data_IF_212219446388
#
_entry.id   IF_212219446388
#
_cell.length_a   1.000
_cell.length_b   1.000
_cell.length_c   1.000
_cell.angle_alpha   90.00
_cell.angle_beta   90.00
_cell.angle_gamma   90.00
#
_symmetry.space_group_name_H-M   'P 1'
#
loop_
_entity.id
_entity.type
_entity.pdbx_description
1 polymer ?
#
# COMPACT_ATOMS: atom_id res chain seq x y z
N UNK A 1 -39.17 -57.01 -18.45
CA UNK A 1 -38.94 -55.30 -18.78
C UNK A 1 -38.14 -54.97 -17.65
N UNK A 2 -36.60 -54.98 -17.64
CA UNK A 2 -35.99 -54.07 -16.86
C UNK A 2 -35.45 -53.07 -16.94
N UNK A 3 -35.70 -52.19 -15.59
CA UNK A 3 -35.70 -50.44 -15.69
C UNK A 3 -34.23 -50.04 -15.44
N UNK A 4 -33.47 -49.64 -16.88
CA UNK A 4 -32.43 -48.83 -17.01
C UNK A 4 -32.40 -47.30 -15.58
N UNK A 5 -31.83 -47.55 -14.84
CA UNK A 5 -31.57 -46.54 -13.81
C UNK A 5 -30.24 -45.98 -14.57
N UNK A 6 -30.41 -44.50 -15.03
CA UNK A 6 -29.28 -44.21 -15.57
C UNK A 6 -28.60 -43.25 -14.47
N UNK A 7 -27.68 -43.67 -13.58
CA UNK A 7 -27.07 -42.48 -12.83
C UNK A 7 -25.92 -41.61 -13.70
N UNK A 8 -26.68 -40.68 -12.79
CA UNK A 8 -25.94 -39.30 -13.53
C UNK A 8 -24.84 -39.14 -12.53
N UNK A 9 -23.47 -39.74 -12.74
CA UNK A 9 -22.48 -39.11 -11.87
C UNK A 9 -22.39 -37.06 -12.18
N UNK A 10 -22.72 -36.85 -11.39
CA UNK A 10 -22.13 -35.04 -10.87
C UNK A 10 -20.83 -35.08 -10.52
N UNK A 11 -20.18 -34.68 -12.02
CA UNK A 11 -18.44 -34.57 -11.39
C UNK A 11 -18.80 -33.24 -10.78
N UNK A 12 -18.82 -32.81 -9.66
CA UNK A 12 -18.63 -31.44 -8.61
C UNK A 12 -16.91 -31.39 -9.22
N UNK A 13 -16.80 -30.63 -10.15
CA UNK A 13 -15.46 -29.76 -10.00
C UNK A 13 -15.22 -28.47 -9.24
N UNK A 14 -14.54 -28.91 -7.73
CA UNK A 14 -14.12 -28.41 -6.98
C UNK A 14 -12.46 -27.57 -7.14
N UNK A 15 -13.10 -26.32 -8.09
CA UNK A 15 -12.28 -25.47 -8.15
C UNK A 15 -11.97 -25.27 -7.36
N UNK A 16 -10.32 -25.54 -7.02
CA UNK A 16 -9.31 -24.82 -5.39
C UNK A 16 -8.97 -23.72 -6.21
N UNK A 17 -9.66 -22.33 -5.46
CA UNK A 17 -8.71 -21.04 -6.04
C UNK A 17 -7.10 -21.17 -5.49
N UNK A 18 -5.90 -21.13 -6.24
CA UNK A 18 -4.76 -21.01 -5.35
C UNK A 18 -4.71 -19.49 -4.87
N UNK A 19 -5.14 -19.32 -3.82
CA UNK A 19 -4.53 -17.75 -3.87
C UNK A 19 -2.85 -17.79 -3.72
N UNK A 20 -1.89 -17.23 -4.42
CA UNK A 20 -0.79 -16.90 -4.55
C UNK A 20 -1.02 -15.82 -3.23
N UNK A 21 0.17 -16.43 -2.40
CA UNK A 21 0.48 -15.02 -0.90
C UNK A 21 0.84 -14.42 -1.74
N UNK A 22 -0.12 -12.78 -1.23
CA UNK A 22 0.85 -11.69 -1.86
C UNK A 22 2.10 -11.60 -0.80
N UNK A 23 3.15 -11.26 -1.58
CA UNK A 23 4.11 -10.85 -0.59
C UNK A 23 4.34 -9.79 0.01
N UNK A 24 4.64 -9.44 1.66
CA UNK A 24 4.73 -8.29 2.14
C UNK A 24 5.70 -7.67 1.54
N UNK A 25 5.12 -5.90 1.22
CA UNK A 25 5.89 -4.70 0.18
C UNK A 25 6.91 -4.21 1.20
N UNK A 26 7.95 -4.02 0.91
CA UNK A 26 9.07 -3.07 1.78
C UNK A 26 8.92 -1.96 0.70
N UNK A 27 9.06 -0.63 1.54
CA UNK A 27 9.62 0.25 0.48
C UNK A 27 10.80 0.28 -0.40
N UNK A 28 10.95 1.07 -1.41
CA UNK A 28 12.57 1.22 -1.66
C UNK A 28 12.52 2.32 -2.23
N UNK A 29 13.75 2.94 -2.18
CA UNK A 29 14.78 4.10 -2.42
C UNK A 29 15.41 4.19 -3.64
N UNK A 30 15.16 5.03 -4.44
CA UNK A 30 15.54 5.58 -6.00
C UNK A 30 16.32 6.92 -5.90
N UNK A 31 18.14 6.26 -6.00
CA UNK A 31 18.70 7.98 -6.42
C UNK A 31 18.63 9.30 -7.14
N UNK A 32 17.71 8.02 -8.77
CA UNK A 32 18.02 8.29 -10.04
C UNK A 32 16.22 8.88 -10.43
N UNK A 33 15.88 9.42 -11.42
CA UNK A 33 16.47 10.44 -11.47
C UNK A 33 16.23 11.73 -10.77
N UNK A 34 15.37 11.92 -9.64
CA UNK A 34 15.33 12.42 -8.26
C UNK A 34 15.30 11.82 -6.98
N UNK A 35 15.84 11.94 -6.08
CA UNK A 35 15.67 11.13 -4.92
C UNK A 35 14.35 10.96 -4.56
N UNK A 36 13.96 9.91 -4.54
CA UNK A 36 12.35 9.48 -3.76
C UNK A 36 12.29 7.78 -3.38
N UNK A 37 11.42 7.30 -2.79
CA UNK A 37 11.41 6.27 -2.08
C UNK A 37 9.99 6.14 -2.49
N UNK A 38 9.52 4.99 -2.56
CA UNK A 38 8.60 4.10 -3.22
C UNK A 38 7.73 2.85 -2.69
N UNK A 39 6.75 2.77 -2.42
CA UNK A 39 6.19 1.75 -1.76
C UNK A 39 5.43 1.10 -3.10
N UNK A 40 5.15 0.23 -3.16
CA UNK A 40 3.60 -0.71 -3.68
C UNK A 40 3.46 -1.80 -2.67
N UNK A 41 2.03 -1.60 -2.02
CA UNK A 41 1.81 -2.93 -1.32
C UNK A 41 0.33 -2.45 -0.94
N UNK A 42 -0.30 -3.36 0.26
CA UNK A 42 -1.25 -3.15 0.46
C UNK A 42 -1.36 -1.74 1.49
N UNK A 43 -2.51 -1.14 1.89
CA UNK A 43 -2.40 -0.03 2.74
C UNK A 43 -2.76 -1.13 4.33
N UNK A 44 -1.80 -1.12 4.92
CA UNK A 44 -1.86 -1.66 6.65
C UNK A 44 -2.74 -1.09 7.57
N UNK A 45 -2.73 0.12 7.58
CA UNK A 45 -3.17 1.04 8.12
C UNK A 45 -3.46 2.70 8.24
N UNK A 46 -4.35 2.91 8.12
CA UNK A 46 -3.93 4.56 8.34
C UNK A 46 -4.47 5.05 9.71
N UNK A 47 -3.50 6.39 9.87
CA UNK A 47 -3.68 6.88 11.27
C UNK A 47 -4.03 7.97 10.79
N UNK A 48 -5.03 8.83 11.25
CA UNK A 48 -4.89 10.79 11.77
C UNK A 48 -5.49 11.08 12.93
N UNK A 49 -4.49 11.88 13.41
CA UNK A 49 -4.90 12.49 14.33
C UNK A 49 -4.85 14.34 14.02
N UNK A 50 -5.33 14.58 15.55
CA UNK A 50 -5.70 16.70 15.61
C UNK A 50 -4.30 17.21 15.62
N UNK A 51 -3.53 16.85 15.47
CA UNK A 51 -1.89 17.43 14.61
C UNK A 51 -1.89 17.83 13.32
N UNK A 52 -2.91 17.40 12.62
CA UNK A 52 -2.79 17.53 11.18
C UNK A 52 -2.27 16.83 10.56
N UNK A 53 -1.82 15.19 10.70
CA UNK A 53 -1.16 14.44 10.48
C UNK A 53 -2.05 13.22 9.99
N UNK A 54 -1.56 12.62 8.58
CA UNK A 54 -2.06 11.39 7.83
C UNK A 54 -1.29 10.66 8.07
N UNK A 55 -0.71 9.14 8.51
CA UNK A 55 0.30 8.41 8.43
C UNK A 55 -0.35 6.95 7.84
N UNK A 56 0.51 6.31 6.18
CA UNK A 56 0.03 5.28 5.99
C UNK A 56 0.88 4.28 6.41
N UNK A 57 0.54 3.11 6.99
CA UNK A 57 1.79 2.05 7.31
C UNK A 57 1.93 0.95 6.60
N UNK A 58 3.38 0.96 6.20
CA UNK A 58 3.61 -0.59 5.62
C UNK A 58 3.32 -2.04 5.89
N UNK A 59 3.38 -2.56 4.88
CA UNK A 59 3.36 -4.15 5.44
C UNK A 59 4.59 -4.41 5.90
N UNK A 60 5.99 -3.56 5.39
CA UNK A 60 6.98 -3.82 6.19
C UNK A 60 7.68 -2.38 6.04
N UNK A 61 8.36 -2.67 7.12
CA UNK A 61 8.75 -1.23 7.28
C UNK A 61 10.01 -0.34 6.63
N UNK A 62 10.07 0.59 6.13
CA UNK A 62 11.49 0.62 5.50
C UNK A 62 12.36 0.82 6.04
N UNK A 63 13.96 0.10 5.87
CA UNK A 63 14.89 0.31 6.19
C UNK A 63 15.83 2.08 5.67
N UNK A 64 15.81 2.47 7.06
CA UNK A 64 16.10 3.85 7.17
C UNK A 64 17.52 4.04 6.74
N UNK A 65 18.20 3.37 6.58
CA UNK A 65 19.56 3.38 6.02
C UNK A 65 19.36 3.45 3.72
N UNK A 66 18.25 2.84 3.73
CA UNK A 66 18.16 3.13 2.20
C UNK A 66 17.74 4.47 2.12
N UNK A 67 16.75 5.20 2.96
CA UNK A 67 16.40 6.35 2.92
C UNK A 67 17.61 7.53 2.94
N UNK A 68 18.64 7.58 3.92
CA UNK A 68 19.74 7.84 4.04
C UNK A 68 20.58 8.00 3.27
N UNK A 69 21.05 7.09 2.17
CA UNK A 69 21.49 6.51 1.29
C UNK A 69 20.82 7.12 -0.10
N UNK A 70 19.49 8.04 0.06
CA UNK A 70 18.81 8.83 -1.17
C UNK A 70 18.65 10.76 -0.25
N UNK A 71 19.51 10.78 0.83
CA UNK A 71 19.18 12.05 1.74
C UNK A 71 18.35 11.86 2.29
N UNK A 72 17.67 11.41 2.78
CA UNK A 72 16.33 11.67 3.32
C UNK A 72 16.70 11.20 4.82
N UNK A 73 16.54 11.96 6.01
CA UNK A 73 16.98 11.99 7.58
C UNK A 73 15.45 11.46 8.45
N UNK A 74 15.77 9.98 7.73
CA UNK A 74 14.12 9.07 8.59
C UNK A 74 14.44 8.48 10.24
N UNK A 75 13.46 9.15 11.30
CA UNK A 75 13.66 8.18 11.93
C UNK A 75 12.81 6.90 11.85
N UNK A 76 11.74 7.02 11.47
CA UNK A 76 10.50 6.17 11.48
C UNK A 76 10.10 5.59 9.85
N UNK A 77 10.54 4.24 9.57
CA UNK A 77 10.48 3.43 8.82
C UNK A 77 9.06 2.73 8.74
N UNK A 78 8.59 2.86 9.31
CA UNK A 78 7.11 2.06 9.37
C UNK A 78 6.05 2.70 8.63
N UNK A 79 6.51 4.10 8.73
CA UNK A 79 5.16 4.87 8.14
C UNK A 79 5.93 5.69 6.88
N UNK A 80 4.50 6.45 6.17
CA UNK A 80 4.87 7.74 5.49
C UNK A 80 3.90 8.84 5.70
N UNK A 81 4.42 9.84 5.86
CA UNK A 81 2.88 10.71 6.28
C UNK A 81 2.89 12.09 5.29
N UNK A 82 1.30 12.75 5.46
CA UNK A 82 0.77 13.89 4.74
C UNK A 82 0.59 14.77 5.82
N UNK A 83 1.41 16.15 5.96
CA UNK A 83 0.91 17.08 6.57
C UNK A 83 -0.63 17.59 5.81
N UNK A 84 -1.44 17.75 6.46
CA UNK A 84 -2.90 18.18 5.98
C UNK A 84 -2.84 20.08 5.94
N UNK A 85 -2.10 20.71 6.55
CA UNK A 85 -1.74 21.90 6.50
C UNK A 85 -1.01 22.44 5.09
N UNK A 86 -0.08 21.56 4.36
CA UNK A 86 0.56 21.56 3.56
C UNK A 86 0.29 21.78 2.38
N UNK A 87 -1.16 20.79 2.26
CA UNK A 87 -2.05 20.82 0.71
C UNK A 87 -3.20 20.43 1.30
N UNK A 88 -4.15 20.54 1.98
CA UNK A 88 -5.61 19.97 2.57
C UNK A 88 -5.95 19.70 1.59
N UNK A 89 -6.25 19.69 0.16
CA UNK A 89 -6.93 19.65 -0.94
C UNK A 89 -6.04 18.19 -1.29
N UNK A 90 -4.93 17.61 -1.92
CA UNK A 90 -4.21 16.29 -1.90
C UNK A 90 -4.09 15.70 -0.61
N UNK A 91 -4.09 16.22 0.87
CA UNK A 91 -4.69 15.18 1.87
C UNK A 91 -5.87 14.60 1.95
N UNK A 92 -6.90 15.23 1.42
CA UNK A 92 -8.25 14.62 0.91
C UNK A 92 -8.48 13.24 0.52
N UNK A 93 -7.85 14.01 -0.91
CA UNK A 93 -7.62 13.17 -2.49
C UNK A 93 -6.91 11.82 -1.80
N UNK A 94 -5.81 12.32 -1.08
CA UNK A 94 -5.39 10.94 -0.70
C UNK A 94 -5.51 9.95 0.38
N UNK A 95 -5.85 10.37 1.37
CA UNK A 95 -7.24 9.73 2.27
C UNK A 95 -8.23 9.04 2.01
N UNK A 96 -9.16 9.86 0.50
CA UNK A 96 -10.32 9.34 0.06
C UNK A 96 -9.50 7.69 -1.10
N UNK A 97 -8.32 8.30 -1.72
CA UNK A 97 -7.72 7.32 -2.10
C UNK A 97 -7.46 5.82 -1.47
N UNK A 98 -6.74 6.16 -0.24
CA UNK A 98 -6.07 4.84 0.55
C UNK A 98 -7.16 4.48 0.96
N UNK A 99 -8.28 5.16 1.45
CA UNK A 99 -9.49 4.36 2.06
C UNK A 99 -9.96 3.23 1.13
N UNK A 100 -10.21 3.80 -0.15
CA UNK A 100 -10.80 2.72 -1.04
C UNK A 100 -9.81 1.72 -1.69
N UNK A 101 -8.70 1.63 -1.63
CA UNK A 101 -7.81 0.99 -1.41
C UNK A 101 -7.94 -0.63 -0.62
N UNK A 102 -7.48 0.56 0.58
CA UNK A 102 -8.24 -0.27 1.40
C UNK A 102 -9.37 -1.32 1.91
N UNK A 103 -10.26 -0.99 1.35
CA UNK A 103 -11.64 -1.27 1.29
C UNK A 103 -12.17 -2.46 0.25
N UNK A 104 -11.42 -1.94 -0.81
CA UNK A 104 -11.65 -3.25 -2.22
C UNK A 104 -10.67 -3.84 -2.23
N UNK A 105 -9.55 -3.96 -0.71
CA UNK A 105 -8.49 -5.21 -1.02
C UNK A 105 -7.37 -4.84 -1.78
N UNK A 106 -7.09 -3.52 -2.57
CA UNK A 106 -6.43 -3.35 -3.53
C UNK A 106 -4.89 -2.74 -3.28
N UNK A 107 -3.82 -3.38 -3.40
CA UNK A 107 -2.41 -2.47 -3.38
C UNK A 107 -2.51 -0.55 -3.97
N UNK A 108 -2.25 -0.24 -3.18
CA UNK A 108 -1.23 1.33 -3.91
C UNK A 108 -0.15 1.22 -4.16
N UNK A 109 0.56 2.29 -5.01
CA UNK A 109 1.87 2.75 -5.11
C UNK A 109 1.10 3.95 -4.38
N UNK A 110 2.80 4.47 -3.43
CA UNK A 110 3.15 5.83 -3.04
C UNK A 110 4.39 6.43 -3.89
N UNK A 111 4.32 7.94 -3.69
CA UNK A 111 5.69 7.96 -3.91
C UNK A 111 6.26 9.16 -2.81
N UNK A 112 7.00 8.63 -2.16
CA UNK A 112 7.96 9.66 -1.11
C UNK A 112 9.01 10.66 -1.32
N UNK A 113 9.02 11.85 -1.09
CA UNK A 113 10.09 12.92 -1.09
C UNK A 113 10.15 13.81 -0.25
N UNK A 114 11.02 13.82 0.27
CA UNK A 114 11.60 14.87 1.31
C UNK A 114 11.47 13.74 2.67
N UNK A 115 11.69 14.70 3.74
CA UNK A 115 10.98 14.38 5.13
C UNK A 115 10.44 15.29 6.32
N UNK A 116 9.39 14.64 7.29
CA UNK A 116 9.40 16.12 7.92
C UNK A 116 8.56 15.08 9.58
N UNK A 117 8.98 15.51 10.57
CA UNK A 117 9.26 15.16 11.84
C UNK A 117 9.47 13.87 11.41
N UNK A 118 10.94 12.78 10.95
CA UNK A 118 10.99 12.16 10.97
C UNK A 118 10.09 10.58 10.12
N UNK A 119 9.47 11.33 9.66
CA UNK A 119 8.84 10.42 8.45
C UNK A 119 8.82 10.42 7.19
N UNK A 120 9.24 9.86 6.31
CA UNK A 120 9.09 10.08 4.88
C UNK A 120 7.91 10.75 4.18
N UNK A 121 7.69 12.26 3.50
CA UNK A 121 6.58 12.94 3.05
C UNK A 121 6.22 12.19 2.03
N UNK A 122 4.63 11.86 2.16
CA UNK A 122 3.70 11.43 0.87
C UNK A 122 4.40 12.56 -0.65
N UNK A 123 4.34 12.44 -1.26
CA UNK A 123 3.80 13.11 -2.95
C UNK A 123 3.27 12.87 -3.83
N UNK A 124 3.22 11.13 -3.56
CA UNK A 124 1.88 10.80 -4.96
C UNK A 124 1.51 9.45 -4.19
N UNK A 125 -0.30 9.03 -4.60
CA UNK A 125 -0.90 8.21 -4.50
C UNK A 125 -1.59 7.60 -5.77
N UNK A 126 -1.41 6.62 -6.32
CA UNK A 126 -2.50 5.89 -7.34
C UNK A 126 -2.60 4.13 -7.04
N UNK A 127 -3.63 4.26 -7.86
CA UNK A 127 -4.34 2.60 -7.67
C UNK A 127 -3.51 2.23 -8.75
N UNK A 128 -3.41 0.55 -8.58
CA UNK A 128 -2.82 0.15 -10.07
C UNK A 128 -3.30 -0.83 -10.54
N UNK A 129 -4.21 -1.36 -11.12
CA UNK A 129 -4.59 -2.56 -11.62
C UNK A 129 -3.85 -3.87 -11.71
N UNK A 130 -4.45 -4.65 -10.95
CA UNK A 130 -3.42 -6.00 -11.02
C UNK A 130 -3.77 -6.67 -12.29
#
# INVERSE_FOLDING_TARGET
MPRRILLFMSLLFLAIATSTPIRAATPICHSTPHNYCQYHGMVKSIYVNSGNIILLYFDTPLHINSASSVGFNVSFGEAAAIYINDNPEFANLFYSTALAAQASNQPVTIQMRGEHSGYLKIDRIWLSKQ
#
